data_IF_661283171410
#
_entry.id   IF_661283171410
#
_cell.length_a   1.000
_cell.length_b   1.000
_cell.length_c   1.000
_cell.angle_alpha   90.00
_cell.angle_beta   90.00
_cell.angle_gamma   90.00
#
_symmetry.space_group_name_H-M   'P 1'
#
loop_
_entity.id
_entity.type
_entity.pdbx_description
1 polymer ?
#
# COMPACT_ATOMS: atom_id res chain seq x y z
N UNK A 1 6.96 -29.43 -1.34
CA UNK A 1 6.14 -29.28 -0.15
C UNK A 1 7.02 -29.19 1.51
N UNK A 2 8.39 -28.99 1.14
CA UNK A 2 9.09 -28.51 2.36
C UNK A 2 8.30 -27.36 3.57
N UNK A 3 7.73 -26.27 2.88
CA UNK A 3 7.74 -25.35 3.71
C UNK A 3 6.48 -25.70 4.63
N UNK A 4 5.31 -26.19 3.98
CA UNK A 4 4.05 -27.05 4.45
C UNK A 4 4.49 -27.65 6.12
N UNK A 5 5.26 -28.83 5.90
CA UNK A 5 6.33 -29.45 6.71
C UNK A 5 7.07 -28.88 7.62
N UNK A 6 7.76 -28.27 7.10
CA UNK A 6 8.42 -27.13 8.30
C UNK A 6 7.11 -26.41 8.79
N UNK A 7 6.38 -25.76 8.64
CA UNK A 7 5.13 -24.92 9.66
C UNK A 7 4.59 -25.94 10.23
N UNK A 8 4.32 -27.38 9.44
CA UNK A 8 4.20 -28.68 10.93
C UNK A 8 4.58 -28.64 11.84
N UNK A 9 6.30 -28.74 11.85
CA UNK A 9 7.27 -29.30 12.58
C UNK A 9 6.96 -27.91 13.61
N UNK A 10 7.22 -26.92 13.24
CA UNK A 10 7.39 -26.12 14.30
C UNK A 10 5.85 -25.53 14.90
N UNK A 11 5.02 -26.02 14.77
CA UNK A 11 3.60 -25.87 14.83
C UNK A 11 2.52 -24.40 14.98
N UNK A 12 3.23 -24.03 13.35
CA UNK A 12 2.44 -22.42 13.03
C UNK A 12 1.27 -23.06 12.55
N UNK A 13 0.75 -22.24 13.17
CA UNK A 13 -0.47 -21.36 12.71
C UNK A 13 -1.00 -21.67 10.98
N UNK A 14 -1.51 -22.16 10.37
CA UNK A 14 -0.85 -22.00 8.63
C UNK A 14 -2.09 -21.58 8.17
N UNK A 15 -3.30 -21.64 9.22
CA UNK A 15 -4.72 -20.42 8.44
C UNK A 15 -4.54 -19.60 8.83
N UNK A 16 -4.12 -19.23 10.01
CA UNK A 16 -3.78 -17.47 10.10
C UNK A 16 -2.78 -16.98 9.05
N UNK A 17 -1.29 -17.82 9.01
CA UNK A 17 -0.31 -17.20 7.64
C UNK A 17 -0.94 -17.04 6.57
N UNK A 18 -1.76 -18.07 6.53
CA UNK A 18 -2.52 -17.87 4.48
C UNK A 18 -3.48 -16.68 4.63
N UNK A 19 -4.11 -16.59 5.62
CA UNK A 19 -4.89 -15.06 6.22
C UNK A 19 -4.76 -13.82 5.75
N UNK A 20 -2.92 -13.84 6.48
CA UNK A 20 -2.52 -12.74 7.07
C UNK A 20 -1.39 -12.38 5.44
N UNK A 21 -1.26 -13.57 4.98
CA UNK A 21 -0.29 -13.37 3.40
C UNK A 21 -1.41 -12.90 2.50
N UNK A 22 -2.68 -13.41 2.49
CA UNK A 22 -3.79 -12.67 1.44
C UNK A 22 -4.59 -11.52 1.87
N UNK A 23 -4.52 -11.54 2.76
CA UNK A 23 -4.91 -10.04 3.57
C UNK A 23 -4.18 -8.63 2.60
N UNK A 24 -2.88 -9.33 3.21
CA UNK A 24 -1.72 -8.19 2.41
C UNK A 24 -1.43 -8.05 0.82
N UNK A 25 -1.69 -9.53 0.12
CA UNK A 25 -2.18 -9.73 -1.27
C UNK A 25 -2.82 -8.57 -2.03
N UNK A 26 -4.22 -8.47 -0.91
CA UNK A 26 -5.97 -7.87 -1.19
C UNK A 26 -5.42 -6.51 -1.07
N UNK A 27 -4.98 -6.06 -0.36
CA UNK A 27 -4.55 -4.50 0.14
C UNK A 27 -3.61 -4.23 -1.08
N UNK A 28 -2.31 -4.80 -1.35
CA UNK A 28 -1.68 -4.67 -2.55
C UNK A 28 -2.14 -4.28 -3.60
N UNK A 29 -2.75 -5.25 -4.11
CA UNK A 29 -3.74 -4.86 -5.37
C UNK A 29 -4.83 -4.22 -5.54
N UNK A 30 -5.55 -3.50 -4.50
CA UNK A 30 -6.75 -2.58 -3.70
C UNK A 30 -5.47 -1.18 -4.46
N UNK A 31 -4.33 -1.01 -3.50
CA UNK A 31 -3.50 -0.15 -3.71
C UNK A 31 -3.04 0.30 -4.73
N UNK A 32 -2.85 -0.74 -6.08
CA UNK A 32 -2.37 -0.51 -7.33
C UNK A 32 -3.39 -0.05 -8.60
N UNK A 33 -4.73 -0.60 -7.85
CA UNK A 33 -6.03 -0.07 -8.98
C UNK A 33 -6.57 1.04 -8.41
N UNK A 34 -6.05 1.38 -6.88
CA UNK A 34 -6.81 3.08 -6.33
C UNK A 34 -5.80 3.82 -7.11
N UNK A 35 -4.00 3.73 -7.33
CA UNK A 35 -2.96 4.36 -8.10
C UNK A 35 -3.36 4.23 -9.46
N UNK A 36 -3.58 3.56 -9.88
CA UNK A 36 -4.21 3.52 -11.51
C UNK A 36 -5.36 4.74 -11.15
N UNK A 37 -6.78 4.69 -11.00
CA UNK A 37 -7.63 5.03 -11.07
C UNK A 37 -7.46 6.73 -10.80
N UNK A 38 -6.55 7.23 -9.37
CA UNK A 38 -6.33 8.30 -9.24
C UNK A 38 -4.99 8.98 -9.77
N UNK A 39 -4.36 8.44 -10.60
CA UNK A 39 -3.03 9.31 -11.49
C UNK A 39 -3.37 10.18 -12.16
N UNK A 40 -4.46 10.15 -12.93
CA UNK A 40 -4.42 11.44 -13.33
C UNK A 40 -4.24 13.01 -12.20
N UNK A 41 -5.37 12.74 -11.58
CA UNK A 41 -5.67 14.04 -10.03
C UNK A 41 -4.63 13.91 -9.87
N UNK A 42 -3.54 12.80 -9.36
CA UNK A 42 -2.19 12.73 -8.64
C UNK A 42 -1.25 13.73 -9.02
N UNK A 43 -1.72 13.81 -10.95
CA UNK A 43 -0.45 14.74 -11.71
C UNK A 43 -0.80 15.85 -11.94
N UNK A 44 -2.18 16.26 -11.56
CA UNK A 44 -2.98 17.41 -11.65
C UNK A 44 -2.74 17.96 -10.28
N UNK A 45 -2.73 17.68 -9.62
CA UNK A 45 -2.19 17.81 -8.03
C UNK A 45 -1.05 18.29 -8.10
N UNK A 46 0.82 17.52 -8.76
CA UNK A 46 1.69 17.78 -8.71
C UNK A 46 1.92 19.19 -9.65
N UNK A 47 1.88 19.26 -10.96
CA UNK A 47 1.46 20.13 -12.01
C UNK A 47 0.94 21.37 -10.75
N UNK A 48 -0.30 21.79 -10.46
CA UNK A 48 -0.82 22.83 -9.80
C UNK A 48 1.00 23.08 -8.40
N UNK A 49 1.18 22.26 -7.75
CA UNK A 49 2.23 22.64 -6.57
C UNK A 49 3.42 23.20 -7.29
N UNK A 50 3.66 22.39 -8.74
CA UNK A 50 5.06 22.92 -9.22
C UNK A 50 5.14 24.18 -9.79
N UNK A 51 3.38 24.62 -10.29
CA UNK A 51 2.92 25.72 -10.92
C UNK A 51 3.06 27.00 -9.75
N UNK A 52 2.38 26.74 -9.02
CA UNK A 52 2.03 27.46 -7.68
C UNK A 52 2.25 27.69 -6.14
N UNK A 53 3.29 26.28 -5.78
CA UNK A 53 3.97 26.07 -4.64
C UNK A 53 3.19 25.45 -3.82
N UNK A 54 3.47 25.42 -2.65
CA UNK A 54 2.91 24.31 -1.88
C UNK A 54 1.72 25.20 -1.25
N UNK A 55 0.79 24.61 -1.30
CA UNK A 55 -0.65 25.09 -0.56
C UNK A 55 -0.24 25.44 0.92
N UNK A 56 -0.71 26.58 1.63
CA UNK A 56 -1.19 27.09 2.41
C UNK A 56 0.86 26.88 3.11
N UNK A 57 2.17 27.24 2.26
CA UNK A 57 3.28 26.55 2.39
C UNK A 57 3.34 27.73 3.78
N UNK A 58 3.12 29.18 3.62
CA UNK A 58 3.22 30.25 4.85
C UNK A 58 2.21 30.26 5.42
N UNK A 59 1.70 29.53 6.30
CA UNK A 59 1.09 29.40 7.73
C UNK A 59 1.65 27.64 8.27
N UNK A 60 2.59 26.81 7.74
CA UNK A 60 3.32 26.36 8.40
C UNK A 60 4.32 26.95 9.62
N UNK A 61 3.75 26.64 10.75
CA UNK A 61 4.68 26.97 11.91
C UNK A 61 5.41 25.49 12.30
N UNK A 62 6.66 26.35 12.71
CA UNK A 62 7.80 24.97 13.06
C UNK A 62 8.40 25.23 14.30
#
# INVERSE_FOLDING_TARGET
MQLLEEAKSLDLNISQACEQGLKSAIASIRAQQWLAENRSSLEASRQYVEENGLPLADYRNF
#
